data_IF_130856631130
#
_entry.id   IF_130856631130
#
_cell.length_a   1.000
_cell.length_b   1.000
_cell.length_c   1.000
_cell.angle_alpha   90.00
_cell.angle_beta   90.00
_cell.angle_gamma   90.00
#
_symmetry.space_group_name_H-M   'P 1'
#
loop_
_entity.id
_entity.type
_entity.pdbx_description
1 polymer ?
#
# COMPACT_ATOMS: atom_id res chain seq x y z
N UNK A 1 -8.93 -16.26 -74.53
CA UNK A 1 -7.53 -16.19 -74.42
C UNK A 1 -8.52 -15.52 -72.83
N UNK A 2 -9.39 -14.37 -73.02
CA UNK A 2 -9.76 -13.88 -72.42
C UNK A 2 -10.48 -14.05 -70.98
N UNK A 3 -11.28 -15.06 -71.62
CA UNK A 3 -12.37 -15.85 -70.45
C UNK A 3 -11.43 -16.80 -69.44
N UNK A 4 -10.57 -16.52 -69.52
CA UNK A 4 -9.40 -17.71 -67.99
C UNK A 4 -8.65 -16.59 -67.12
N UNK A 5 -8.49 -15.46 -67.75
CA UNK A 5 -7.92 -14.82 -66.66
C UNK A 5 -9.37 -13.71 -65.99
N UNK A 6 -10.31 -13.54 -66.19
CA UNK A 6 -11.44 -13.30 -65.99
C UNK A 6 -11.74 -14.12 -64.74
N UNK A 7 -11.88 -15.28 -65.04
CA UNK A 7 -12.35 -16.53 -64.17
C UNK A 7 -11.14 -16.82 -63.16
N UNK A 8 -9.69 -16.36 -63.17
CA UNK A 8 -8.59 -16.53 -62.14
C UNK A 8 -9.05 -15.14 -61.24
N UNK A 9 -9.28 -14.37 -61.58
CA UNK A 9 -9.39 -13.15 -60.67
C UNK A 9 -10.57 -13.17 -59.50
N UNK A 10 -11.61 -13.65 -60.08
CA UNK A 10 -13.02 -13.46 -59.55
C UNK A 10 -12.99 -14.83 -58.14
N UNK A 11 -11.93 -15.69 -58.73
CA UNK A 11 -11.65 -16.92 -57.55
C UNK A 11 -10.83 -16.31 -56.55
N UNK A 12 -9.75 -15.49 -56.90
CA UNK A 12 -9.18 -14.78 -55.79
C UNK A 12 -9.46 -13.82 -55.09
N UNK A 13 -10.46 -12.82 -55.51
CA UNK A 13 -11.17 -11.96 -55.04
C UNK A 13 -12.42 -12.81 -54.08
N UNK A 14 -13.00 -13.75 -53.79
CA UNK A 14 -14.12 -14.35 -53.80
C UNK A 14 -13.24 -15.25 -52.06
N UNK A 15 -12.03 -16.18 -52.30
CA UNK A 15 -11.28 -16.38 -51.22
C UNK A 15 -10.94 -15.25 -50.51
N UNK A 16 -10.42 -13.73 -50.87
CA UNK A 16 -9.81 -13.02 -50.20
C UNK A 16 -11.18 -12.31 -49.28
N UNK A 17 -12.02 -12.30 -50.02
CA UNK A 17 -13.37 -11.75 -49.23
C UNK A 17 -13.41 -12.94 -47.97
N UNK A 18 -13.66 -14.44 -48.17
CA UNK A 18 -13.67 -15.16 -46.91
C UNK A 18 -12.91 -14.83 -45.83
N UNK A 19 -11.49 -14.72 -46.82
CA UNK A 19 -10.42 -14.51 -45.27
C UNK A 19 -10.84 -13.08 -44.16
N UNK A 20 -10.99 -12.12 -45.33
CA UNK A 20 -11.48 -10.88 -44.08
C UNK A 20 -12.86 -11.24 -43.33
N UNK A 21 -13.86 -12.62 -43.81
CA UNK A 21 -14.77 -12.47 -43.17
C UNK A 21 -15.07 -13.18 -42.08
N UNK A 22 -13.92 -14.07 -42.03
CA UNK A 22 -13.22 -15.12 -40.88
C UNK A 22 -12.30 -14.27 -40.05
N UNK A 23 -11.89 -13.35 -40.00
CA UNK A 23 -10.75 -12.63 -39.84
C UNK A 23 -11.63 -11.55 -38.74
N UNK A 24 -12.80 -10.97 -39.27
CA UNK A 24 -14.13 -10.20 -38.78
C UNK A 24 -14.83 -10.82 -37.58
N UNK A 25 -14.85 -12.34 -38.12
CA UNK A 25 -15.59 -13.11 -37.18
C UNK A 25 -14.84 -13.22 -36.09
N UNK A 26 -13.66 -13.69 -35.89
CA UNK A 26 -12.55 -13.59 -34.83
C UNK A 26 -12.01 -12.77 -34.01
N UNK A 27 -12.50 -11.17 -35.14
CA UNK A 27 -12.60 -9.80 -33.70
C UNK A 27 -13.88 -9.63 -33.12
N UNK A 28 -15.10 -10.74 -33.12
CA UNK A 28 -16.00 -10.25 -32.28
C UNK A 28 -15.96 -10.96 -31.25
N UNK A 29 -15.17 -11.64 -30.92
CA UNK A 29 -14.82 -12.53 -29.21
C UNK A 29 -14.22 -11.36 -28.44
N UNK A 30 -13.17 -10.68 -29.37
CA UNK A 30 -12.68 -9.63 -28.29
C UNK A 30 -13.07 -7.91 -28.75
N UNK A 31 -13.79 -7.70 -29.64
CA UNK A 31 -14.41 -6.54 -29.75
C UNK A 31 -16.11 -6.28 -29.69
N UNK A 32 -16.68 -5.20 -29.43
CA UNK A 32 -18.08 -5.36 -28.87
C UNK A 32 -18.74 -4.44 -30.33
N UNK A 33 -18.06 -4.05 -30.92
CA UNK A 33 -18.14 -3.48 -32.32
C UNK A 33 -17.75 -3.81 -33.39
N UNK A 34 -16.91 -5.29 -33.46
CA UNK A 34 -16.97 -5.34 -34.73
C UNK A 34 -18.05 -6.16 -35.89
N UNK A 35 -18.70 -6.67 -35.37
CA UNK A 35 -20.24 -6.71 -36.02
C UNK A 35 -20.50 -5.66 -36.89
N UNK A 36 -20.74 -4.18 -36.61
CA UNK A 36 -20.75 -3.12 -37.77
C UNK A 36 -19.31 -2.89 -38.31
N UNK A 37 -18.19 -3.50 -37.62
CA UNK A 37 -17.02 -3.25 -38.87
C UNK A 37 -17.15 -4.60 -39.93
N UNK A 38 -17.69 -5.80 -39.31
CA UNK A 38 -17.79 -6.89 -40.56
C UNK A 38 -19.29 -6.70 -41.72
N UNK A 39 -19.91 -5.85 -40.73
CA UNK A 39 -21.40 -5.63 -41.62
C UNK A 39 -21.01 -4.15 -42.65
N UNK A 40 -20.51 -3.15 -41.95
CA UNK A 40 -19.65 -1.92 -42.89
C UNK A 40 -18.25 -2.81 -44.33
N UNK A 41 -18.52 -3.19 -43.87
CA UNK A 41 -16.61 -3.81 -44.97
C UNK A 41 -17.64 -4.28 -46.43
N UNK A 42 -18.49 -5.04 -46.26
CA UNK A 42 -19.34 -5.56 -47.42
C UNK A 42 -19.82 -4.08 -48.52
N UNK A 43 -20.50 -2.80 -47.75
CA UNK A 43 -20.68 -1.44 -48.13
C UNK A 43 -19.84 -0.80 -48.76
N UNK A 44 -18.34 -0.79 -47.98
CA UNK A 44 -17.24 -0.40 -48.55
C UNK A 44 -16.40 -1.15 -49.74
N UNK A 45 -16.41 -2.34 -49.61
CA UNK A 45 -16.22 -3.41 -50.57
C UNK A 45 -17.30 -2.75 -52.26
N UNK A 46 -18.61 -2.40 -52.15
CA UNK A 46 -19.12 -2.20 -53.16
C UNK A 46 -19.14 -0.77 -53.15
N UNK A 47 -18.80 0.11 -52.90
CA UNK A 47 -18.28 1.62 -52.76
C UNK A 47 -16.99 1.57 -53.55
N UNK A 48 -16.02 0.30 -53.31
CA UNK A 48 -14.66 0.29 -53.75
C UNK A 48 -14.98 0.16 -55.48
N UNK A 49 -15.95 -0.80 -55.82
CA UNK A 49 -16.50 -1.12 -57.08
C UNK A 49 -17.14 -0.23 -57.80
N UNK A 50 -17.84 0.70 -57.11
CA UNK A 50 -18.39 1.42 -57.88
C UNK A 50 -17.47 2.91 -58.37
N UNK A 51 -16.40 3.18 -57.52
CA UNK A 51 -15.50 3.99 -57.27
C UNK A 51 -14.55 3.79 -58.99
N UNK A 52 -14.81 2.53 -59.03
CA UNK A 52 -13.70 2.09 -60.02
C UNK A 52 -11.95 1.95 -59.71
N UNK A 53 -12.07 1.57 -58.29
CA UNK A 53 -10.83 1.51 -57.46
C UNK A 53 -10.31 0.01 -57.63
N UNK A 54 -9.13 0.06 -57.88
CA UNK A 54 -8.58 -1.62 -57.78
C UNK A 54 -8.67 -2.35 -56.47
N UNK A 55 -9.52 -3.02 -56.84
CA UNK A 55 -10.37 -4.17 -55.87
C UNK A 55 -9.05 -5.15 -55.54
N UNK A 56 -8.18 -5.72 -56.23
CA UNK A 56 -6.89 -6.18 -55.69
C UNK A 56 -6.18 -5.36 -54.06
N UNK A 57 -5.90 -4.34 -54.39
CA UNK A 57 -5.79 -3.21 -54.17
C UNK A 57 -6.43 -3.02 -52.44
N UNK A 58 -7.63 -2.91 -52.53
CA UNK A 58 -8.55 -2.13 -51.49
C UNK A 58 -8.62 -3.95 -50.91
N UNK A 59 -9.17 -5.00 -51.19
CA UNK A 59 -9.00 -6.24 -50.53
C UNK A 59 -7.79 -6.48 -49.78
N UNK A 60 -6.55 -6.19 -50.71
CA UNK A 60 -5.41 -6.77 -49.73
C UNK A 60 -5.03 -5.29 -48.39
N UNK A 61 -5.87 -4.08 -48.57
CA UNK A 61 -5.45 -3.43 -47.34
C UNK A 61 -6.46 -3.48 -46.15
N UNK A 62 -7.74 -4.30 -47.18
CA UNK A 62 -9.01 -4.21 -45.64
C UNK A 62 -8.31 -5.84 -44.90
N UNK A 63 -8.20 -6.67 -45.59
CA UNK A 63 -7.00 -7.57 -44.92
C UNK A 63 -6.05 -7.22 -43.80
N UNK A 64 -4.79 -6.33 -44.12
CA UNK A 64 -4.06 -5.80 -43.79
C UNK A 64 -4.34 -5.12 -42.51
N UNK A 65 -5.33 -4.53 -42.49
CA UNK A 65 -6.37 -3.80 -41.59
C UNK A 65 -7.11 -4.43 -40.43
N UNK A 66 -7.74 -5.61 -40.56
CA UNK A 66 -7.97 -6.40 -39.99
C UNK A 66 -7.27 -7.18 -38.92
N UNK A 67 -6.06 -7.49 -39.69
CA UNK A 67 -4.96 -8.16 -38.82
C UNK A 67 -4.14 -7.13 -37.85
N UNK A 68 -4.27 -5.83 -38.01
CA UNK A 68 -3.63 -5.18 -37.37
C UNK A 68 -4.55 -4.69 -36.14
N UNK A 69 -5.69 -4.66 -36.29
CA UNK A 69 -6.31 -4.50 -35.67
C UNK A 69 -6.31 -5.83 -34.24
N UNK A 70 -6.43 -7.28 -34.78
CA UNK A 70 -6.16 -8.12 -34.09
C UNK A 70 -5.32 -7.93 -33.08
N UNK A 71 -3.52 -7.73 -33.95
CA UNK A 71 -2.89 -7.85 -32.83
C UNK A 71 -3.06 -6.55 -32.15
N UNK A 72 -3.67 -5.52 -32.11
CA UNK A 72 -3.69 -4.50 -31.00
C UNK A 72 -4.62 -4.77 -29.94
N UNK A 73 -5.80 -5.37 -30.32
CA UNK A 73 -6.37 -6.08 -29.35
C UNK A 73 -5.95 -7.25 -28.75
N UNK A 74 -4.84 -7.74 -28.74
CA UNK A 74 -4.64 -9.12 -28.32
C UNK A 74 -3.10 -8.89 -27.55
N UNK A 75 -2.87 -7.86 -27.44
CA UNK A 75 -1.30 -6.84 -26.98
C UNK A 75 -2.21 -6.26 -26.26
N UNK A 76 -3.35 -5.44 -26.20
CA UNK A 76 -4.06 -4.93 -25.18
C UNK A 76 -4.60 -5.28 -24.22
N UNK A 77 -5.06 -6.80 -24.66
CA UNK A 77 -5.95 -7.73 -22.81
C UNK A 77 -4.60 -8.23 -22.60
N UNK A 78 -3.41 -8.73 -23.17
CA UNK A 78 -2.10 -9.40 -22.34
C UNK A 78 -1.57 -7.93 -21.84
N UNK A 79 -1.19 -6.36 -21.96
CA UNK A 79 -1.06 -5.95 -21.12
C UNK A 79 -1.93 -5.30 -20.02
N UNK A 80 -3.38 -5.87 -20.16
CA UNK A 80 -4.33 -5.73 -18.70
C UNK A 80 -4.64 -6.40 -18.06
N UNK A 81 -3.99 -8.08 -18.93
CA UNK A 81 -3.86 -9.05 -17.87
C UNK A 81 -2.32 -9.18 -16.76
N UNK A 82 -1.61 -8.75 -17.73
CA UNK A 82 0.33 -8.17 -16.79
C UNK A 82 -0.12 -7.26 -15.85
N UNK A 83 -1.14 -6.27 -16.21
CA UNK A 83 -1.39 -5.39 -15.10
C UNK A 83 -2.34 -5.56 -13.57
N UNK A 84 -3.17 -6.94 -14.22
CA UNK A 84 -4.14 -7.09 -13.23
C UNK A 84 -2.57 -8.09 -11.94
N UNK A 85 -2.35 -8.98 -12.76
CA UNK A 85 -1.16 -9.89 -12.07
C UNK A 85 -0.08 -8.89 -11.16
N UNK A 86 0.49 -7.66 -11.88
CA UNK A 86 1.27 -6.96 -11.38
C UNK A 86 0.29 -6.32 -10.00
N UNK A 87 -0.69 -5.55 -10.35
CA UNK A 87 -1.82 -5.57 -8.86
C UNK A 87 -1.65 -6.26 -7.94
N UNK A 88 -2.22 -7.67 -8.20
CA UNK A 88 -2.63 -8.46 -7.11
C UNK A 88 -0.91 -9.13 -6.32
N UNK A 89 0.09 -9.33 -6.96
CA UNK A 89 1.02 -9.13 -6.73
C UNK A 89 1.47 -8.46 -5.96
N UNK A 90 1.46 -7.05 -5.79
CA UNK A 90 1.66 -5.72 -5.28
C UNK A 90 0.85 -5.64 -3.77
N UNK A 91 -0.29 -6.44 -3.87
CA UNK A 91 -1.39 -6.66 -3.26
C UNK A 91 -1.22 -7.77 -2.33
N UNK A 92 -0.36 -8.58 -2.52
CA UNK A 92 0.26 -9.91 -1.98
C UNK A 92 1.60 -9.34 -1.08
N UNK A 93 2.03 -8.57 -1.63
CA UNK A 93 3.33 -8.17 -0.95
C UNK A 93 3.17 -7.22 0.42
N UNK A 94 2.49 -6.06 -0.22
CA UNK A 94 1.73 -5.50 1.09
C UNK A 94 1.06 -6.02 2.32
N UNK A 95 0.16 -7.40 1.92
CA UNK A 95 -0.21 -8.14 3.39
C UNK A 95 0.71 -9.05 3.85
N UNK A 96 1.76 -9.20 3.12
CA UNK A 96 2.60 -10.16 3.95
C UNK A 96 3.70 -8.92 4.53
N UNK A 97 3.95 -8.13 4.14
CA UNK A 97 4.33 -6.55 5.08
C UNK A 97 3.73 -6.22 5.96
N UNK A 98 2.28 -6.18 6.08
CA UNK A 98 1.33 -5.62 7.10
C UNK A 98 1.67 -7.02 8.52
N UNK A 99 1.09 -8.27 7.86
CA UNK A 99 1.27 -9.47 8.80
C UNK A 99 3.09 -9.83 9.15
N UNK A 100 3.61 -9.24 9.01
CA UNK A 100 5.16 -9.25 9.32
C UNK A 100 5.02 -7.64 10.36
N UNK A 101 4.93 -7.32 10.30
CA UNK A 101 4.34 -5.85 11.49
C UNK A 101 3.49 -6.11 12.45
N UNK A 102 2.44 -6.83 12.07
CA UNK A 102 1.45 -7.38 13.30
C UNK A 102 1.99 -8.48 14.14
N UNK A 103 3.28 -9.24 13.54
CA UNK A 103 3.79 -9.91 14.56
C UNK A 103 5.39 -9.50 15.06
N UNK A 104 5.70 -8.60 14.84
CA UNK A 104 6.75 -7.71 15.53
C UNK A 104 6.10 -7.10 16.89
N UNK A 105 5.03 -7.12 17.11
CA UNK A 105 4.50 -6.23 18.48
C UNK A 105 3.18 -7.38 19.02
N UNK A 106 3.15 -8.26 18.76
CA UNK A 106 2.34 -9.15 19.45
C UNK A 106 2.38 -9.45 20.41
N UNK A 107 4.03 -10.19 20.71
CA UNK A 107 4.36 -10.28 22.18
C UNK A 107 4.44 -9.30 22.94
N UNK A 108 3.91 -7.82 22.90
CA UNK A 108 3.42 -6.82 24.13
C UNK A 108 2.56 -7.13 24.87
N UNK A 109 2.23 -7.13 26.20
CA UNK A 109 1.15 -7.06 26.79
C UNK A 109 -0.32 -5.87 26.33
N UNK A 110 -1.46 -6.14 26.27
CA UNK A 110 -2.20 -4.95 25.64
C UNK A 110 -2.84 -3.78 27.12
N UNK A 111 -2.87 -2.72 26.42
CA UNK A 111 -3.46 -1.69 27.41
C UNK A 111 -4.71 -1.67 26.99
N UNK A 112 -5.47 -1.70 28.44
CA UNK A 112 -6.86 -1.32 28.73
C UNK A 112 -7.85 -0.68 28.22
N UNK A 113 -7.20 0.46 27.87
CA UNK A 113 -7.83 1.91 27.38
C UNK A 113 -7.99 1.88 25.99
N UNK A 114 -7.55 0.75 25.49
CA UNK A 114 -7.60 0.68 23.78
C UNK A 114 -7.99 0.09 23.05
N UNK A 115 -9.67 -0.08 22.48
CA UNK A 115 -10.11 -1.24 21.55
C UNK A 115 -9.06 -2.14 20.81
N UNK A 116 -8.30 -3.13 21.36
CA UNK A 116 -7.72 -4.08 20.59
C UNK A 116 -7.64 -4.39 19.11
N UNK A 117 -9.98 -4.76 19.46
CA UNK A 117 -10.27 -5.23 17.87
C UNK A 117 -9.87 -4.13 17.03
N UNK A 118 -10.17 -3.11 17.04
CA UNK A 118 -9.90 -1.75 16.11
C UNK A 118 -8.63 -0.95 16.16
N UNK A 119 -7.83 -0.75 17.41
CA UNK A 119 -6.49 -0.21 17.50
C UNK A 119 -5.36 -1.17 18.15
N UNK A 120 -4.73 -2.50 17.62
CA UNK A 120 -4.11 -3.59 17.96
C UNK A 120 -3.12 -3.19 18.24
N UNK A 121 -2.02 -2.14 17.06
CA UNK A 121 -0.75 -1.67 17.10
C UNK A 121 -0.65 -0.51 18.61
N UNK A 122 -1.48 0.25 18.58
CA UNK A 122 -1.64 1.19 19.50
C UNK A 122 -2.02 0.97 20.68
N UNK A 123 -3.16 -0.41 20.95
CA UNK A 123 -3.15 -1.00 22.51
C UNK A 123 -2.03 -1.73 22.82
N UNK A 124 -0.73 -2.52 22.13
CA UNK A 124 0.42 -3.40 21.93
C UNK A 124 1.70 -2.27 22.70
N UNK A 125 1.48 -1.17 21.85
CA UNK A 125 2.12 0.42 22.02
C UNK A 125 2.33 0.70 23.74
N UNK A 126 1.00 1.12 23.93
CA UNK A 126 0.85 1.64 25.20
C UNK A 126 1.00 0.17 26.59
N UNK A 127 0.56 -1.15 26.20
CA UNK A 127 1.08 -1.52 26.92
C UNK A 127 2.92 -2.02 27.01
N UNK A 128 3.31 -2.06 25.98
CA UNK A 128 4.46 -1.85 26.13
C UNK A 128 5.44 -1.04 27.04
N UNK A 129 4.73 0.30 26.63
CA UNK A 129 5.46 1.08 27.47
C UNK A 129 5.04 1.03 29.17
N UNK A 130 3.63 0.37 29.67
CA UNK A 130 3.26 0.17 30.69
C UNK A 130 4.65 -0.77 31.81
N UNK A 131 4.45 -1.98 30.86
CA UNK A 131 5.58 -3.03 31.18
C UNK A 131 7.22 -2.48 31.13
N UNK A 132 7.67 -1.55 30.74
CA UNK A 132 8.96 -1.25 30.40
C UNK A 132 8.72 0.05 31.94
N UNK A 133 7.74 0.74 31.97
CA UNK A 133 7.36 1.54 33.52
C UNK A 133 7.52 0.23 34.75
N UNK A 134 6.65 -0.65 34.87
CA UNK A 134 6.99 -1.24 35.58
C UNK A 134 8.09 -1.91 35.71
N UNK A 135 9.34 -2.50 34.54
CA UNK A 135 9.95 -3.56 35.02
C UNK A 135 11.53 -2.85 34.85
N UNK A 136 12.02 -2.06 33.97
CA UNK A 136 12.64 -1.16 33.84
C UNK A 136 12.89 0.32 34.37
N UNK A 137 11.80 1.73 33.99
CA UNK A 137 12.19 2.85 34.34
C UNK A 137 12.83 3.22 35.73
N UNK A 138 12.26 2.14 36.82
CA UNK A 138 12.41 2.91 38.04
C UNK A 138 14.24 2.58 38.25
N UNK A 139 14.37 1.87 37.79
CA UNK A 139 16.02 1.17 38.26
C UNK A 139 16.89 1.62 37.20
N UNK A 140 16.59 2.35 36.10
CA UNK A 140 17.20 2.82 34.85
C UNK A 140 17.45 4.52 35.73
N UNK A 141 16.09 4.55 35.75
CA UNK A 141 16.36 6.41 36.95
C UNK A 141 17.41 6.69 38.08
N UNK A 142 17.28 5.03 38.72
CA UNK A 142 18.25 5.24 39.54
C UNK A 142 19.93 5.29 39.46
N UNK A 143 20.16 4.37 38.44
CA UNK A 143 21.39 4.63 37.94
C UNK A 143 21.62 5.74 37.20
N UNK A 144 20.92 6.47 35.97
CA UNK A 144 21.21 7.59 36.00
C UNK A 144 21.58 8.49 37.05
N UNK A 145 20.53 9.02 38.14
CA UNK A 145 21.01 9.98 39.01
C UNK A 145 22.45 9.44 39.54
N UNK A 146 22.82 8.29 39.74
CA UNK A 146 23.95 8.04 40.88
C UNK A 146 25.32 8.11 39.40
N UNK A 147 25.34 7.49 38.60
CA UNK A 147 26.59 6.88 37.72
C UNK A 147 26.66 8.59 36.97
N UNK A 148 25.39 9.31 36.63
CA UNK A 148 25.71 10.51 35.11
C UNK A 148 25.21 12.16 36.06
N UNK A 149 25.29 11.74 37.67
CA UNK A 149 24.77 13.02 38.27
C UNK A 149 24.03 13.70 38.05
N UNK A 150 22.72 13.35 37.38
CA UNK A 150 21.75 13.82 36.89
C UNK A 150 20.64 14.40 37.74
N UNK A 151 21.05 15.56 39.27
CA UNK A 151 20.39 15.72 40.02
C UNK A 151 19.26 17.23 39.79
N UNK A 152 18.52 17.41 40.16
CA UNK A 152 17.88 18.55 40.37
C UNK A 152 17.12 19.34 39.28
N UNK A 153 17.61 19.29 37.94
CA UNK A 153 17.10 20.25 36.81
C UNK A 153 18.02 19.69 35.48
N UNK A 154 18.07 18.16 35.44
CA UNK A 154 18.74 18.11 34.39
C UNK A 154 17.64 16.86 33.63
N UNK A 155 17.87 17.00 31.95
CA UNK A 155 17.24 15.99 31.25
C UNK A 155 16.31 14.84 31.55
N UNK A 156 16.20 14.65 32.99
CA UNK A 156 15.94 13.35 33.09
C UNK A 156 14.76 13.95 33.69
N UNK A 157 14.39 15.52 34.50
CA UNK A 157 13.13 15.37 34.86
C UNK A 157 11.84 15.81 34.24
N UNK A 158 12.51 16.07 32.84
CA UNK A 158 11.19 16.27 31.70
C UNK A 158 10.83 14.96 30.95
N UNK A 159 11.59 13.80 30.95
CA UNK A 159 11.64 12.51 30.67
C UNK A 159 10.50 11.50 31.66
N UNK A 160 10.82 12.11 32.85
CA UNK A 160 9.73 11.58 34.24
C UNK A 160 8.59 12.58 33.62
N UNK A 161 8.41 13.75 34.04
CA UNK A 161 7.44 14.20 33.06
C UNK A 161 6.41 13.28 32.08
N UNK A 162 7.47 13.23 31.09
CA UNK A 162 6.74 12.84 29.76
C UNK A 162 6.03 11.00 30.19
N UNK A 163 7.21 10.57 30.82
CA UNK A 163 6.50 8.81 31.16
C UNK A 163 5.14 9.07 32.05
N UNK A 164 5.23 10.19 33.03
CA UNK A 164 4.27 10.00 33.63
C UNK A 164 2.40 10.26 32.95
N UNK A 165 2.93 11.11 31.95
CA UNK A 165 1.53 11.23 31.04
C UNK A 165 1.73 10.33 29.82
N UNK A 166 2.37 9.01 29.73
CA UNK A 166 1.84 8.14 28.91
C UNK A 166 1.47 6.61 29.92
N UNK A 167 1.97 6.80 31.00
CA UNK A 167 1.32 5.52 32.06
C UNK A 167 0.05 5.67 33.04
N UNK A 168 -0.98 5.14 33.41
CA UNK A 168 -1.42 5.28 33.87
C UNK A 168 -1.10 5.35 35.39
N UNK A 169 -1.34 6.36 36.21
CA UNK A 169 -0.81 6.92 37.55
C UNK A 169 -1.41 6.28 38.59
N UNK A 170 -2.63 6.52 38.41
CA UNK A 170 -3.66 5.24 39.27
C UNK A 170 -3.96 4.12 38.71
N UNK A 171 -4.32 2.79 39.30
CA UNK A 171 -4.76 1.44 38.76
C UNK A 171 -6.01 1.59 37.56
N UNK A 172 -6.30 2.71 37.38
CA UNK A 172 -7.92 2.88 36.66
C UNK A 172 -8.11 4.24 35.93
N UNK A 173 -6.82 5.11 36.01
CA UNK A 173 -6.68 6.43 35.38
C UNK A 173 -6.53 6.09 33.79
N UNK A 174 -7.01 6.99 33.48
CA UNK A 174 -6.59 6.60 31.69
C UNK A 174 -5.23 7.74 31.57
N UNK A 175 -4.38 7.21 30.63
CA UNK A 175 -2.76 7.90 30.62
C UNK A 175 -3.48 8.98 29.66
N UNK A 176 -2.55 10.26 30.39
CA UNK A 176 -3.35 11.60 29.67
C UNK A 176 -3.05 11.48 27.83
N UNK A 177 -1.76 11.01 27.74
CA UNK A 177 -1.62 11.07 26.22
C UNK A 177 -2.86 10.46 25.75
N UNK A 178 -3.99 9.07 25.80
CA UNK A 178 -4.77 8.57 25.49
C UNK A 178 -6.11 9.41 25.37
N UNK A 179 -6.26 10.95 26.18
CA UNK A 179 -7.39 11.43 26.49
C UNK A 179 -8.15 11.97 25.17
N UNK A 180 -6.99 12.15 24.43
CA UNK A 180 -7.71 12.88 22.94
C UNK A 180 -7.95 11.48 22.12
N UNK A 181 -7.63 10.92 21.96
CA UNK A 181 -8.00 9.38 21.14
C UNK A 181 -9.08 8.70 21.86
N UNK A 182 -9.71 8.80 23.09
CA UNK A 182 -10.96 7.93 23.88
C UNK A 182 -12.04 9.16 23.83
N UNK A 183 -11.72 10.66 24.03
CA UNK A 183 -12.68 11.14 23.48
C UNK A 183 -12.95 11.22 21.97
N UNK A 184 -12.08 11.15 21.06
CA UNK A 184 -12.76 10.98 19.91
C UNK A 184 -13.20 10.00 19.15
N UNK A 185 -12.95 8.54 19.98
CA UNK A 185 -13.51 7.09 19.82
C UNK A 185 -15.10 7.76 20.37
N UNK A 186 -15.12 8.09 21.79
CA UNK A 186 -16.39 8.28 22.23
C UNK A 186 -17.60 8.97 21.32
N UNK A 187 -16.61 10.24 20.97
CA UNK A 187 -17.61 11.10 20.04
C UNK A 187 -17.43 11.80 18.53
N UNK A 188 -16.39 11.72 17.95
CA UNK A 188 -16.05 12.11 16.96
C UNK A 188 -14.92 11.06 16.22
N UNK A 189 -15.68 10.14 15.68
CA UNK A 189 -15.04 9.65 14.79
C UNK A 189 -14.27 10.01 13.24
N UNK A 190 -14.36 11.25 13.50
CA UNK A 190 -13.57 11.96 12.08
C UNK A 190 -12.08 12.11 12.18
N UNK A 191 -12.05 12.12 13.34
CA UNK A 191 -10.94 12.80 14.09
C UNK A 191 -10.05 11.89 14.87
N UNK A 192 -10.37 10.44 14.58
CA UNK A 192 -9.54 9.28 15.35
C UNK A 192 -8.34 9.13 15.07
N UNK A 193 -8.30 8.87 13.44
CA UNK A 193 -7.20 8.24 12.98
C UNK A 193 -6.14 9.47 12.97
N UNK A 194 -5.96 10.59 13.36
CA UNK A 194 -5.28 11.83 14.02
C UNK A 194 -5.26 11.53 15.25
N UNK A 195 -6.08 11.73 15.90
CA UNK A 195 -5.66 10.98 17.62
C UNK A 195 -5.15 9.79 18.03
N UNK A 196 -5.17 8.84 17.08
CA UNK A 196 -3.95 7.85 17.04
C UNK A 196 -2.77 8.08 16.89
N UNK A 197 -2.72 8.73 16.10
CA UNK A 197 -1.39 9.58 15.26
C UNK A 197 -0.80 9.80 16.38
N UNK A 198 -1.44 10.81 17.03
CA UNK A 198 -0.63 11.80 17.96
C UNK A 198 -0.68 10.92 19.35
N UNK A 199 -1.43 9.98 19.74
CA UNK A 199 -0.95 9.32 20.86
C UNK A 199 0.31 8.21 20.67
N UNK A 200 0.64 7.70 19.39
CA UNK A 200 1.71 7.22 19.15
C UNK A 200 3.07 8.00 18.66
N UNK A 201 2.70 9.41 18.30
CA UNK A 201 3.89 9.97 18.74
C UNK A 201 4.51 10.63 20.17
N UNK A 202 3.37 10.92 20.45
CA UNK A 202 3.81 11.01 22.26
C UNK A 202 5.05 9.99 22.84
N UNK A 203 4.47 8.73 22.89
CA UNK A 203 5.28 7.38 22.91
C UNK A 203 6.59 7.30 22.16
N UNK A 204 6.67 7.85 20.76
CA UNK A 204 7.29 8.34 20.11
C UNK A 204 9.12 9.04 20.50
N UNK A 205 8.56 10.15 20.43
CA UNK A 205 9.09 10.99 20.92
C UNK A 205 10.21 10.87 21.97
N UNK A 206 8.85 10.46 23.20
CA UNK A 206 9.61 9.71 24.42
C UNK A 206 10.53 8.51 24.25
N UNK A 207 10.59 7.87 23.43
CA UNK A 207 11.71 6.87 23.74
C UNK A 207 12.83 6.84 22.74
N UNK A 208 12.65 8.09 21.81
CA UNK A 208 13.61 7.89 21.05
C UNK A 208 14.47 9.38 21.54
N UNK A 209 13.50 10.35 22.43
CA UNK A 209 14.06 11.44 23.22
C UNK A 209 15.02 10.67 24.74
N UNK A 210 14.67 9.52 25.28
CA UNK A 210 14.98 8.64 26.27
C UNK A 210 16.40 7.47 25.70
N UNK A 211 16.22 7.13 24.41
CA UNK A 211 17.44 6.39 23.80
C UNK A 211 18.50 7.29 23.41
N UNK A 212 18.24 9.06 23.02
CA UNK A 212 19.57 9.92 22.59
C UNK A 212 20.15 10.11 23.55
N UNK A 213 19.26 10.25 25.19
CA UNK A 213 19.57 10.71 26.71
C UNK A 213 21.10 9.80 26.10
N UNK A 214 20.33 7.84 26.66
CA UNK A 214 21.40 7.24 26.40
C UNK A 214 22.74 7.44 25.92
N UNK A 215 22.67 6.98 24.86
CA UNK A 215 23.11 7.53 23.47
C UNK A 215 24.61 8.41 23.86
N UNK A 216 24.10 9.41 24.35
CA UNK A 216 25.44 11.01 24.66
C UNK A 216 26.25 10.50 25.75
N UNK A 217 25.35 10.13 26.76
CA UNK A 217 25.56 8.86 28.50
C UNK A 217 26.66 8.01 28.48
N UNK A 218 26.64 8.01 27.08
CA UNK A 218 27.13 6.08 26.68
C UNK A 218 26.65 5.25 27.50
N UNK A 219 25.41 5.29 27.77
CA UNK A 219 24.95 3.64 28.81
C UNK A 219 25.23 2.40 28.08
N UNK A 220 25.23 2.03 28.47
CA UNK A 220 25.89 0.26 28.13
C UNK A 220 24.45 0.19 27.76
N UNK A 221 25.00 -0.53 26.24
CA UNK A 221 23.50 -0.94 25.24
C UNK A 221 23.30 -2.59 25.86
N UNK A 222 23.94 -3.20 26.41
CA UNK A 222 23.64 -4.72 26.80
C UNK A 222 22.62 -4.79 27.95
N UNK A 223 22.69 -3.40 28.55
CA UNK A 223 22.17 -3.39 29.75
C UNK A 223 20.21 -3.53 29.38
N UNK A 224 19.44 -4.62 30.30
CA UNK A 224 18.07 -5.19 29.54
C UNK A 224 17.01 -3.27 29.21
N UNK A 225 17.37 -2.56 30.06
CA UNK A 225 16.50 -1.32 29.84
C UNK A 225 17.23 -0.52 28.41
N UNK A 226 18.21 -0.75 28.07
CA UNK A 226 18.43 -0.12 26.43
C UNK A 226 17.84 -1.35 25.46
N UNK A 227 17.99 -2.25 25.80
CA UNK A 227 18.05 -3.39 24.51
C UNK A 227 16.40 -3.34 24.55
N UNK A 228 15.37 -2.84 25.52
CA UNK A 228 13.91 -2.99 26.07
C UNK A 228 13.37 -1.43 24.91
N UNK A 229 13.81 -0.23 25.10
CA UNK A 229 14.00 1.21 23.94
C UNK A 229 14.09 0.34 23.12
N UNK A 230 15.34 -0.08 22.21
CA UNK A 230 15.75 -0.28 21.48
C UNK A 230 14.74 -1.41 20.42
N UNK A 231 14.76 -2.24 20.96
CA UNK A 231 13.49 -3.31 20.79
C UNK A 231 11.89 -2.70 20.51
N UNK A 232 11.34 -1.93 20.90
CA UNK A 232 10.36 -1.07 20.99
C UNK A 232 10.23 0.01 19.99
N UNK A 233 11.56 0.97 19.85
CA UNK A 233 11.49 1.41 18.55
C UNK A 233 11.15 0.56 17.24
N UNK A 234 12.15 -0.54 17.29
CA UNK A 234 12.44 -1.30 16.01
C UNK A 234 10.97 -1.78 15.61
N UNK A 235 10.46 -2.72 16.75
CA UNK A 235 9.31 -2.95 16.51
C UNK A 235 7.97 -2.27 16.51
N UNK A 236 7.62 -1.19 16.88
CA UNK A 236 7.10 -0.29 16.43
C UNK A 236 6.88 0.86 15.16
N UNK A 237 8.53 0.81 14.90
CA UNK A 237 8.85 1.55 13.72
C UNK A 237 8.91 3.01 13.85
N UNK A 238 9.41 3.39 15.46
CA UNK A 238 8.96 5.04 15.84
C UNK A 238 9.95 5.43 15.45
N UNK A 239 11.18 4.94 14.53
CA UNK A 239 12.80 6.13 14.22
C UNK A 239 12.50 6.84 13.23
N UNK A 240 11.47 6.78 12.73
CA UNK A 240 11.01 7.90 11.53
C UNK A 240 9.70 9.15 11.60
N UNK A 241 9.67 8.93 13.14
CA UNK A 241 9.00 9.64 14.10
C UNK A 241 9.57 10.63 14.32
N UNK A 242 9.52 12.21 13.82
CA UNK A 242 10.12 13.58 13.97
C UNK A 242 9.40 14.15 14.83
N UNK A 243 9.82 15.37 15.50
CA UNK A 243 9.19 16.64 16.05
C UNK A 243 9.23 17.40 14.76
N UNK A 244 7.85 17.78 13.95
CA UNK A 244 7.57 18.57 13.01
C UNK A 244 7.43 19.22 14.22
N UNK A 245 8.75 20.66 14.49
CA UNK A 245 8.77 21.98 14.62
C UNK A 245 7.48 22.70 14.00
N UNK A 246 5.97 22.90 14.23
CA UNK A 246 5.68 24.01 14.01
C UNK A 246 5.55 25.51 14.55
#
# INVERSE_FOLDING_TARGET
MMALFKRKDERWISEQMRIIYQEYEELKAMLPNAQELSDGFHDRYKLAERKGLDIQVFLTNELAHVQDLHKHYQKQQEEAREALVRKERAHATLNQEIARMALAYQHYPKCSFVPYQEFPELSHLYGAIQQFEAQHWHSLCMQLRKDHALTGNSGLTPLEQEMRMLVSQRDQSEPHALLAFTQSYRHQLSDIERAVLEATKEVGFFLNGLKSLLDALHYDKELPAYQAIDTMIRDFRLSSIKRQVI
#
